data_IF_329128215667
#
_entry.id   IF_329128215667
#
_cell.length_a   1.000
_cell.length_b   1.000
_cell.length_c   1.000
_cell.angle_alpha   90.00
_cell.angle_beta   90.00
_cell.angle_gamma   90.00
#
_symmetry.space_group_name_H-M   'P 1'
#
loop_
_entity.id
_entity.type
_entity.pdbx_description
1 polymer ?
#
# COMPACT_ATOMS: atom_id res chain seq x y z
N UNK A 1 13.32 23.86 -29.39
CA UNK A 1 13.07 23.10 -28.40
C UNK A 1 13.91 23.94 -27.08
N UNK A 2 12.82 23.63 -26.24
CA UNK A 2 12.84 24.76 -25.23
C UNK A 2 13.73 23.78 -23.73
N UNK A 3 15.00 23.93 -23.27
CA UNK A 3 15.52 23.29 -22.45
C UNK A 3 15.10 22.55 -21.87
N UNK A 4 13.40 22.99 -21.01
CA UNK A 4 12.70 21.94 -19.98
C UNK A 4 12.23 21.12 -20.29
N UNK A 5 12.41 20.86 -21.71
CA UNK A 5 12.05 19.37 -22.34
C UNK A 5 12.62 18.21 -22.15
N UNK A 6 13.95 18.81 -21.89
CA UNK A 6 15.10 17.41 -21.72
C UNK A 6 15.13 17.05 -20.21
N UNK A 7 14.75 18.06 -19.02
CA UNK A 7 14.92 17.76 -17.66
C UNK A 7 13.41 16.91 -17.46
N UNK A 8 13.99 15.87 -16.42
CA UNK A 8 13.07 14.85 -15.64
C UNK A 8 13.12 13.48 -16.34
N UNK A 9 12.52 12.12 -15.70
CA UNK A 9 12.62 10.76 -15.71
C UNK A 9 12.51 9.95 -16.72
N UNK A 10 11.18 11.20 -17.85
CA UNK A 10 11.05 10.65 -19.28
C UNK A 10 11.62 11.64 -20.20
N UNK A 11 12.48 11.07 -20.94
CA UNK A 11 13.01 12.21 -22.11
C UNK A 11 12.12 12.34 -23.12
N UNK A 12 12.44 13.22 -24.04
CA UNK A 12 11.29 13.95 -25.43
C UNK A 12 10.69 12.69 -26.09
N UNK A 13 11.36 12.27 -26.51
CA UNK A 13 10.98 10.77 -27.24
C UNK A 13 10.01 9.54 -26.37
N UNK A 14 9.53 9.62 -25.28
CA UNK A 14 9.14 9.31 -24.63
C UNK A 14 7.71 9.81 -24.24
N UNK A 15 8.03 11.17 -23.76
CA UNK A 15 6.56 11.64 -23.56
C UNK A 15 6.11 12.16 -24.98
N UNK A 16 6.34 12.30 -26.28
CA UNK A 16 5.89 12.16 -27.14
C UNK A 16 5.29 10.78 -27.61
N UNK A 17 5.64 9.66 -27.21
CA UNK A 17 4.95 8.20 -27.72
C UNK A 17 3.82 8.45 -26.50
N UNK A 18 4.63 8.40 -25.39
CA UNK A 18 2.84 8.63 -24.59
C UNK A 18 1.90 9.32 -24.77
N UNK A 19 2.41 10.66 -25.12
CA UNK A 19 0.90 11.31 -25.78
C UNK A 19 0.54 11.23 -27.22
N UNK A 20 0.87 9.69 -27.58
CA UNK A 20 0.21 8.65 -29.31
C UNK A 20 0.95 10.03 -30.29
N UNK A 21 2.26 11.21 -29.81
CA UNK A 21 2.55 11.73 -31.13
C UNK A 21 3.47 11.10 -32.26
N UNK A 22 4.03 9.68 -31.28
CA UNK A 22 4.77 8.94 -32.29
C UNK A 22 4.19 7.36 -32.07
N UNK A 23 3.86 6.65 -32.88
CA UNK A 23 3.74 5.37 -33.49
C UNK A 23 5.01 4.24 -33.51
N UNK A 24 5.27 3.38 -32.84
CA UNK A 24 6.34 2.79 -33.52
C UNK A 24 5.17 1.17 -34.55
N UNK A 25 6.14 0.88 -35.88
CA UNK A 25 5.58 0.31 -36.58
C UNK A 25 5.83 -0.99 -36.02
N UNK A 26 6.53 -1.64 -34.92
CA UNK A 26 6.96 -2.84 -34.55
C UNK A 26 6.52 -2.74 -33.18
N UNK A 27 5.65 -3.85 -32.84
CA UNK A 27 5.90 -4.14 -31.53
C UNK A 27 6.95 -4.59 -30.73
N UNK A 28 7.99 -5.01 -31.35
CA UNK A 28 8.94 -5.28 -30.52
C UNK A 28 9.81 -3.37 -29.82
N UNK A 29 9.26 -2.71 -31.25
CA UNK A 29 10.22 -0.99 -30.63
C UNK A 29 9.32 -0.75 -29.63
N UNK A 30 8.15 -1.13 -29.44
CA UNK A 30 7.32 -0.31 -28.75
C UNK A 30 7.39 -0.85 -27.80
N UNK A 31 7.39 -2.61 -27.23
CA UNK A 31 8.11 -3.50 -25.84
C UNK A 31 9.58 -2.64 -25.36
N UNK A 32 10.14 -2.77 -26.38
CA UNK A 32 11.71 -2.01 -25.53
C UNK A 32 11.20 -0.77 -24.83
N UNK A 33 10.56 0.25 -25.81
CA UNK A 33 9.86 1.38 -24.95
C UNK A 33 9.79 1.33 -24.25
N UNK A 34 8.46 0.72 -23.74
CA UNK A 34 7.74 0.52 -22.40
C UNK A 34 8.67 0.12 -21.56
N UNK A 35 9.69 -0.99 -21.84
CA UNK A 35 10.19 -1.61 -21.15
C UNK A 35 11.46 -0.22 -20.51
N UNK A 36 11.92 0.49 -21.26
CA UNK A 36 13.17 1.73 -20.79
C UNK A 36 12.05 2.73 -20.19
N UNK A 37 11.06 2.87 -20.21
CA UNK A 37 10.18 3.76 -19.46
C UNK A 37 9.99 3.07 -18.21
N UNK A 38 10.01 1.51 -18.10
CA UNK A 38 9.63 1.18 -16.65
C UNK A 38 10.97 1.09 -15.55
N UNK A 39 12.40 0.93 -16.50
CA UNK A 39 13.36 1.06 -15.79
C UNK A 39 13.89 2.49 -14.82
N UNK A 40 13.67 3.75 -15.73
CA UNK A 40 13.79 4.98 -15.66
C UNK A 40 12.71 4.88 -14.66
N UNK A 41 11.73 4.64 -14.42
CA UNK A 41 10.45 4.78 -13.29
C UNK A 41 11.18 4.55 -11.76
N UNK A 42 11.49 3.49 -12.23
CA UNK A 42 12.10 2.05 -10.98
C UNK A 42 13.57 2.60 -10.42
N UNK A 43 14.39 3.08 -11.25
CA UNK A 43 15.27 3.87 -10.95
C UNK A 43 15.51 5.02 -10.03
N UNK A 44 14.27 5.99 -10.93
CA UNK A 44 13.71 7.45 -9.86
C UNK A 44 13.08 7.27 -8.62
N UNK A 45 12.51 6.52 -8.58
CA UNK A 45 11.65 6.17 -7.26
C UNK A 45 12.90 5.46 -6.21
N UNK A 46 13.74 4.64 -6.43
CA UNK A 46 15.05 4.26 -5.90
C UNK A 46 15.37 5.71 -5.19
N UNK A 47 15.67 7.21 -6.67
CA UNK A 47 16.74 7.92 -6.43
C UNK A 47 15.73 8.68 -5.35
N UNK A 48 14.44 8.45 -4.99
CA UNK A 48 13.43 9.18 -4.66
C UNK A 48 13.37 8.97 -2.99
N UNK A 49 13.45 7.68 -2.61
CA UNK A 49 13.54 6.89 -1.25
C UNK A 49 15.21 7.46 -0.56
N UNK A 50 16.30 7.69 -1.75
CA UNK A 50 17.55 8.79 -1.17
C UNK A 50 16.83 9.69 -0.94
N UNK A 51 16.63 10.61 -1.59
CA UNK A 51 16.52 12.55 -1.07
C UNK A 51 15.22 12.24 -0.08
N UNK A 52 14.52 11.30 0.43
CA UNK A 52 13.79 11.05 1.54
C UNK A 52 14.87 10.57 2.55
N UNK A 53 16.04 10.14 2.50
CA UNK A 53 16.74 9.83 3.42
C UNK A 53 17.49 11.07 3.99
N UNK A 54 18.09 11.27 2.92
CA UNK A 54 19.25 12.38 2.79
C UNK A 54 18.58 14.23 3.26
N UNK A 55 17.74 14.21 2.30
CA UNK A 55 17.41 15.88 2.01
C UNK A 55 16.85 16.27 3.51
N UNK A 56 16.93 17.47 3.68
CA UNK A 56 16.54 18.48 4.80
C UNK A 56 15.03 18.72 4.22
N UNK A 57 14.14 18.61 5.29
CA UNK A 57 12.61 18.68 5.10
C UNK A 57 12.75 20.28 4.30
N UNK A 58 13.52 21.27 4.55
CA UNK A 58 13.61 22.34 3.63
C UNK A 58 13.66 21.77 2.46
N UNK A 59 14.72 21.40 1.71
CA UNK A 59 15.14 21.15 0.58
C UNK A 59 14.08 20.07 -0.05
N UNK A 60 13.34 19.06 1.02
CA UNK A 60 12.08 18.76 0.14
C UNK A 60 11.10 19.74 -0.14
N UNK A 61 10.68 20.55 0.71
CA UNK A 61 9.29 21.78 0.78
C UNK A 61 10.11 22.78 -0.41
N UNK A 62 11.35 22.69 -0.74
CA UNK A 62 11.68 23.92 -2.16
C UNK A 62 11.16 23.10 -3.39
N UNK A 63 11.94 21.54 -3.69
CA UNK A 63 11.69 20.72 -4.57
C UNK A 63 9.86 20.91 -4.95
N UNK A 64 8.97 21.02 -4.22
CA UNK A 64 7.70 21.12 -4.56
C UNK A 64 7.07 22.77 -5.10
N UNK A 65 8.00 23.49 -4.53
CA UNK A 65 7.80 25.07 -4.60
C UNK A 65 6.83 25.68 -5.91
N UNK A 66 7.59 24.91 -6.91
CA UNK A 66 6.99 25.52 -8.52
C UNK A 66 6.27 24.42 -9.28
N UNK A 67 5.64 23.45 -8.56
CA UNK A 67 4.94 22.59 -9.40
C UNK A 67 3.06 22.74 -8.88
N UNK A 68 1.99 21.92 -9.13
CA UNK A 68 0.83 21.46 -8.85
C UNK A 68 0.83 20.71 -7.63
N UNK A 69 1.18 20.68 -7.31
CA UNK A 69 1.03 19.76 -5.66
C UNK A 69 0.34 18.75 -5.23
N UNK A 70 -1.02 19.48 -5.64
CA UNK A 70 -2.32 18.98 -5.48
C UNK A 70 -2.50 17.72 -6.33
N UNK A 71 -2.28 18.11 -7.18
CA UNK A 71 -2.49 17.22 -8.79
C UNK A 71 -1.40 15.96 -8.38
N UNK A 72 -0.39 16.26 -8.56
CA UNK A 72 1.03 15.61 -8.87
C UNK A 72 1.41 14.51 -7.65
N UNK A 73 0.41 14.72 -6.36
CA UNK A 73 0.52 13.95 -5.01
C UNK A 73 -1.05 13.24 -5.71
N UNK A 74 -1.48 13.26 -6.17
CA UNK A 74 -2.96 12.82 -6.42
C UNK A 74 -2.85 12.02 -7.07
N UNK A 75 -2.31 12.26 -8.46
CA UNK A 75 -1.72 10.87 -9.23
C UNK A 75 -0.64 10.08 -8.99
N UNK A 76 0.43 10.73 -8.33
CA UNK A 76 1.29 9.58 -7.60
C UNK A 76 0.80 8.84 -6.47
N UNK A 77 -0.44 9.19 -5.52
CA UNK A 77 -0.90 8.08 -5.12
C UNK A 77 -1.98 7.24 -5.83
N UNK A 78 -2.37 7.62 -6.70
CA UNK A 78 -2.54 6.79 -7.77
C UNK A 78 -2.02 5.29 -8.35
N UNK A 79 -0.79 6.01 -9.19
CA UNK A 79 -0.15 5.44 -9.69
C UNK A 79 0.91 4.24 -8.45
N UNK A 80 0.91 4.61 -7.29
CA UNK A 80 1.29 3.71 -6.50
C UNK A 80 0.39 2.96 -5.47
N UNK A 81 -1.28 3.31 -5.58
CA UNK A 81 -2.18 2.55 -5.55
C UNK A 81 -2.41 1.24 -6.16
N UNK A 82 -2.19 1.25 -7.53
CA UNK A 82 -2.20 0.69 -8.91
C UNK A 82 -1.10 -0.08 -8.60
N UNK A 83 0.60 0.30 -8.35
CA UNK A 83 1.20 -0.87 -8.40
C UNK A 83 1.56 -1.87 -6.89
N UNK A 84 0.59 -1.34 -6.05
CA UNK A 84 0.95 -1.83 -4.77
C UNK A 84 -0.33 -2.87 -4.62
N UNK A 85 -1.21 -2.25 -5.49
CA UNK A 85 -2.15 -3.36 -5.29
C UNK A 85 -1.93 -4.07 -6.40
N UNK A 86 -1.42 -4.22 -7.26
CA UNK A 86 -1.33 -4.58 -8.62
C UNK A 86 -1.30 -5.98 -8.78
N UNK A 87 -0.43 -6.84 -7.37
CA UNK A 87 -0.08 -8.11 -7.13
C UNK A 87 -1.33 -8.75 -6.38
N UNK A 88 -2.97 -7.58 -5.56
CA UNK A 88 -3.59 -8.38 -4.89
C UNK A 88 -4.65 -8.54 -6.47
N UNK A 89 -4.76 -8.22 -7.38
CA UNK A 89 -5.27 -8.06 -8.88
C UNK A 89 -4.94 -9.96 -8.78
N UNK A 90 -3.75 -10.26 -8.62
CA UNK A 90 -3.06 -11.68 -9.37
C UNK A 90 -3.01 -12.86 -8.28
N UNK A 91 -4.36 -13.60 -8.54
CA UNK A 91 -4.97 -14.75 -8.36
C UNK A 91 -3.78 -16.03 -7.25
N UNK A 92 -2.66 -15.81 -8.42
CA UNK A 92 -1.73 -16.88 -7.99
C UNK A 92 -0.87 -16.34 -6.97
N UNK A 93 -0.58 -15.05 -6.82
CA UNK A 93 0.02 -14.19 -5.68
C UNK A 93 -0.78 -14.16 -4.69
N UNK A 94 -2.27 -14.65 -4.46
CA UNK A 94 -2.73 -14.42 -3.41
C UNK A 94 -3.51 -15.65 -2.88
N UNK A 95 -2.87 -16.62 -3.23
CA UNK A 95 -3.22 -18.04 -2.87
C UNK A 95 -2.02 -18.36 -1.39
N UNK A 96 -1.05 -17.86 -1.48
CA UNK A 96 0.26 -18.06 -0.86
C UNK A 96 0.42 -17.17 0.66
N UNK A 97 1.42 -17.60 1.41
CA UNK A 97 1.51 -17.19 2.66
C UNK A 97 1.31 -15.46 2.87
N UNK A 98 1.79 -15.10 2.35
CA UNK A 98 1.90 -13.41 2.22
C UNK A 98 0.42 -13.14 1.45
N UNK A 99 -0.58 -13.42 1.35
CA UNK A 99 -1.79 -12.68 0.58
C UNK A 99 -2.47 -11.89 1.73
N UNK A 100 -2.34 -11.57 2.94
CA UNK A 100 -2.23 -10.45 3.60
C UNK A 100 -1.56 -9.19 3.63
N UNK A 101 -0.34 -9.54 3.76
CA UNK A 101 0.68 -8.70 3.46
C UNK A 101 0.20 -7.70 2.03
N UNK A 102 0.66 -8.98 0.91
CA UNK A 102 -0.01 -8.06 0.02
C UNK A 102 -0.87 -6.97 -0.54
N UNK A 103 -2.09 -7.64 -0.08
CA UNK A 103 -3.28 -7.32 0.03
C UNK A 103 -3.38 -5.09 0.67
N UNK A 104 -2.35 -5.50 2.11
CA UNK A 104 -2.28 -4.17 2.92
C UNK A 104 -1.32 -3.72 3.02
N UNK A 105 -0.48 -4.17 1.15
CA UNK A 105 0.91 -3.17 0.96
C UNK A 105 0.49 -1.52 0.92
N UNK A 106 -0.63 -1.13 -0.05
CA UNK A 106 -0.59 0.23 -0.03
C UNK A 106 -1.15 0.87 1.13
N UNK A 107 -2.14 0.30 2.06
CA UNK A 107 -2.61 0.50 3.01
C UNK A 107 -1.05 1.15 4.18
N UNK A 108 -0.80 0.23 4.42
CA UNK A 108 1.14 -0.05 5.42
C UNK A 108 1.71 1.44 4.57
N UNK A 109 2.21 1.22 3.65
CA UNK A 109 2.58 1.97 3.24
C UNK A 109 2.24 3.83 3.29
N UNK A 110 0.70 4.16 2.70
CA UNK A 110 0.36 5.11 3.32
C UNK A 110 0.57 5.64 4.73
N UNK A 111 -0.01 4.66 5.47
CA UNK A 111 0.06 5.20 6.73
C UNK A 111 1.80 5.17 7.49
N UNK A 112 2.50 4.60 6.95
CA UNK A 112 3.58 4.86 7.18
C UNK A 112 4.30 6.05 6.55
N UNK A 113 3.53 6.40 5.31
CA UNK A 113 4.44 7.72 4.96
C UNK A 113 3.62 9.12 5.60
N UNK A 114 2.68 9.05 6.02
CA UNK A 114 1.67 9.72 6.79
C UNK A 114 2.74 10.08 8.22
N UNK A 115 2.93 8.72 8.81
CA UNK A 115 3.69 8.75 10.17
C UNK A 115 5.08 9.60 10.27
N UNK A 116 5.97 9.14 9.29
CA UNK A 116 7.40 9.74 9.41
C UNK A 116 7.06 10.86 8.62
N UNK A 117 5.94 11.87 7.90
CA UNK A 117 5.98 12.81 7.58
C UNK A 117 5.59 14.18 8.92
N UNK A 118 4.87 13.20 9.50
CA UNK A 118 4.80 14.04 10.88
C UNK A 118 5.23 14.18 12.07
N UNK A 119 6.13 13.34 11.38
CA UNK A 119 7.50 13.46 12.95
C UNK A 119 8.41 14.49 12.46
N UNK A 120 8.47 14.62 11.26
CA UNK A 120 8.81 16.39 11.07
C UNK A 120 8.12 17.85 11.30
N UNK A 121 7.07 17.33 11.92
CA UNK A 121 6.13 18.19 12.59
C UNK A 121 5.56 18.73 14.59
N UNK A 122 6.97 18.02 14.61
CA UNK A 122 7.13 17.45 16.39
C UNK A 122 5.62 17.05 17.11
N UNK A 123 5.20 16.21 16.24
CA UNK A 123 3.98 15.77 16.72
C UNK A 123 3.59 14.17 16.14
N UNK A 124 4.35 13.58 16.03
CA UNK A 124 4.44 12.27 15.11
C UNK A 124 2.96 11.83 16.41
N UNK A 125 2.27 10.86 15.51
CA UNK A 125 0.95 9.74 16.29
C UNK A 125 1.90 8.45 16.48
N UNK A 126 2.06 8.00 17.46
CA UNK A 126 2.33 6.66 17.38
C UNK A 126 1.60 5.61 16.25
N UNK A 127 0.16 5.91 16.06
CA UNK A 127 -0.48 5.60 14.94
C UNK A 127 -1.18 6.61 13.89
N UNK A 128 -1.43 5.90 12.76
CA UNK A 128 -1.96 7.25 11.93
C UNK A 128 -2.93 6.05 11.68
N UNK A 129 -4.41 7.21 12.05
CA UNK A 129 -5.82 6.52 11.70
C UNK A 129 -6.52 6.68 10.21
N UNK A 130 -6.61 5.87 9.62
CA UNK A 130 -7.28 5.68 8.41
C UNK A 130 -8.92 5.11 8.58
N UNK A 131 -9.91 5.50 8.46
CA UNK A 131 -10.92 4.89 8.76
C UNK A 131 -10.79 3.32 8.41
N UNK A 132 -11.03 2.66 9.44
CA UNK A 132 -11.47 1.47 9.56
C UNK A 132 -12.09 0.57 8.57
N UNK A 133 -13.01 1.82 7.61
CA UNK A 133 -14.38 1.34 6.84
C UNK A 133 -13.65 1.87 5.43
N UNK A 134 -12.38 2.55 5.05
CA UNK A 134 -12.38 2.73 3.95
C UNK A 134 -11.30 1.41 3.36
N UNK A 135 -12.07 0.88 2.70
CA UNK A 135 -11.04 -0.62 1.84
C UNK A 135 -9.85 0.30 1.31
N UNK A 136 -8.94 0.00 1.39
CA UNK A 136 -7.49 0.52 0.83
C UNK A 136 -6.71 -0.44 0.55
N UNK A 137 -7.17 -1.88 -0.33
CA UNK A 137 -6.82 -2.98 -0.74
C UNK A 137 -7.58 -3.43 -1.91
N UNK A 138 -7.41 -4.67 -2.64
CA UNK A 138 -8.13 -4.68 -3.81
C UNK A 138 -7.76 -6.69 -2.99
N UNK A 139 -8.60 -7.53 -3.18
CA UNK A 139 -8.78 -8.59 -3.69
C UNK A 139 -9.29 -9.58 -5.17
N UNK A 140 -8.66 -10.66 -5.02
CA UNK A 140 -9.29 -11.30 -6.60
C UNK A 140 -10.20 -11.39 -6.68
N UNK A 141 -11.56 -11.56 -7.51
CA UNK A 141 -12.58 -12.24 -7.47
C UNK A 141 -12.41 -13.72 -7.30
N UNK A 142 -14.07 -14.08 -6.98
CA UNK A 142 -13.99 -15.72 -7.00
C UNK A 142 -13.42 -16.61 -8.24
N UNK A 143 -14.15 -16.05 -9.42
CA UNK A 143 -13.39 -16.60 -10.67
C UNK A 143 -12.32 -16.13 -11.09
N UNK A 144 -11.39 -15.35 -10.72
CA UNK A 144 -9.87 -15.26 -10.77
C UNK A 144 -8.98 -16.27 -10.07
N UNK A 145 -9.87 -16.38 -8.54
CA UNK A 145 -8.97 -17.61 -7.72
C UNK A 145 -9.47 -18.92 -8.16
N UNK A 146 -10.81 -19.10 -8.83
CA UNK A 146 -11.15 -20.56 -9.85
C UNK A 146 -10.09 -20.28 -11.03
N UNK A 147 -10.26 -19.32 -11.79
CA UNK A 147 -8.75 -19.69 -12.31
C UNK A 147 -7.37 -19.97 -12.80
N UNK A 148 -7.35 -19.12 -11.40
CA UNK A 148 -5.44 -19.90 -10.79
C UNK A 148 -5.56 -21.53 -10.43
N UNK A 149 -6.87 -21.57 -9.33
CA UNK A 149 -6.80 -22.89 -8.78
C UNK A 149 -6.67 -23.78 -10.26
N UNK A 150 -7.32 -23.83 -11.42
CA UNK A 150 -7.01 -24.56 -12.70
C UNK A 150 -5.04 -24.65 -13.46
N UNK A 151 -4.30 -23.67 -12.53
CA UNK A 151 -2.98 -23.96 -12.80
C UNK A 151 -2.05 -25.01 -11.54
N UNK A 152 -1.67 -25.50 -11.53
CA UNK A 152 -0.62 -26.45 -11.24
C UNK A 152 -0.26 -25.89 -9.98
N UNK A 153 -1.07 -24.91 -9.53
CA UNK A 153 -0.71 -24.79 -7.58
C UNK A 153 -1.69 -25.42 -7.21
N UNK A 154 -2.43 -25.87 -7.54
CA UNK A 154 -3.68 -26.77 -6.65
C UNK A 154 -3.39 -27.52 -5.14
N UNK A 155 -2.20 -27.78 -5.17
CA UNK A 155 -2.09 -29.13 -4.19
C UNK A 155 -1.60 -28.35 -2.85
N UNK A 156 -1.63 -27.46 -3.14
CA UNK A 156 -1.26 -27.02 -1.78
C UNK A 156 -2.18 -25.90 -1.14
N UNK A 157 -3.09 -25.53 -1.78
CA UNK A 157 -4.36 -24.79 -1.84
C UNK A 157 -5.36 -26.17 -1.62
N UNK A 158 -5.45 -27.08 -1.53
CA UNK A 158 -6.38 -28.50 -1.64
C UNK A 158 -6.18 -28.89 -0.34
N UNK A 159 -4.76 -28.80 0.18
CA UNK A 159 -4.92 -29.46 1.66
C UNK A 159 -5.32 -28.65 2.54
N UNK A 160 -4.94 -26.71 2.33
CA UNK A 160 -5.71 -25.57 3.13
C UNK A 160 -7.01 -25.84 3.42
N UNK A 161 -7.78 -26.09 1.99
CA UNK A 161 -9.18 -26.36 2.06
C UNK A 161 -9.75 -27.47 2.43
N UNK A 162 -9.13 -28.53 2.25
CA UNK A 162 -9.49 -29.84 3.70
C UNK A 162 -9.52 -29.80 4.87
N UNK A 163 -8.63 -28.98 5.12
CA UNK A 163 -8.46 -28.53 6.53
C UNK A 163 -9.52 -27.86 7.37
N UNK A 164 -10.41 -26.91 6.22
CA UNK A 164 -11.44 -26.12 6.40
C UNK A 164 -13.05 -26.56 6.38
N UNK A 165 -12.72 -28.13 5.54
CA UNK A 165 -14.21 -28.44 5.83
C UNK A 165 -14.11 -29.95 6.44
N UNK A 166 -13.09 -30.38 7.51
CA UNK A 166 -13.08 -31.37 8.07
C UNK A 166 -13.25 -32.85 7.52
N UNK A 167 -12.80 -32.66 5.74
CA UNK A 167 -13.13 -33.81 5.10
C UNK A 167 -11.82 -34.65 4.82
N UNK A 168 -12.49 -36.20 4.84
CA UNK A 168 -11.23 -36.98 4.56
C UNK A 168 -9.99 -37.00 3.95
N UNK A 169 -8.89 -37.81 3.88
CA UNK A 169 -7.86 -36.80 3.11
C UNK A 169 -7.72 -37.21 1.50
N UNK A 170 -8.79 -38.05 0.93
CA UNK A 170 -9.11 -38.39 -0.49
C UNK A 170 -10.39 -37.95 -0.88
N UNK A 171 -10.94 -36.78 -0.10
CA UNK A 171 -12.72 -35.90 -0.47
C UNK A 171 -11.95 -34.76 -1.89
N UNK A 172 -12.34 -34.80 -2.60
CA UNK A 172 -11.88 -33.92 -3.58
C UNK A 172 -13.47 -33.11 -3.75
N UNK A 173 -12.47 -31.21 -3.32
CA UNK A 173 -13.31 -30.30 -2.94
C UNK A 173 -13.51 -29.96 -4.46
N UNK A 174 -15.20 -29.29 -4.71
CA UNK A 174 -14.97 -28.45 -6.21
C UNK A 174 -14.58 -27.53 -6.06
N UNK A 175 -13.65 -26.85 -7.23
CA UNK A 175 -12.95 -26.12 -7.30
C UNK A 175 -13.37 -24.72 -7.26
N UNK A 176 -14.97 -24.17 -7.69
CA UNK A 176 -15.73 -23.33 -6.84
C UNK A 176 -15.74 -23.06 -5.46
N UNK A 177 -16.46 -23.90 -4.89
CA UNK A 177 -16.31 -24.11 -3.06
C UNK A 177 -15.04 -23.92 -2.58
N UNK A 178 -14.04 -24.10 -3.06
CA UNK A 178 -12.71 -23.92 -2.54
C UNK A 178 -11.82 -22.30 -2.90
N UNK A 179 -12.44 -21.53 -3.93
CA UNK A 179 -12.33 -20.12 -4.32
C UNK A 179 -13.01 -19.38 -3.47
N UNK A 180 -14.46 -19.71 -3.56
CA UNK A 180 -15.10 -18.76 -2.37
C UNK A 180 -14.88 -19.06 -0.74
N UNK A 181 -14.17 -20.27 -0.32
CA UNK A 181 -13.72 -20.52 1.04
C UNK A 181 -12.15 -19.77 1.43
N UNK A 182 -11.16 -19.32 0.08
CA UNK A 182 -10.42 -18.66 0.38
C UNK A 182 -10.47 -17.46 -0.36
N UNK A 183 -11.44 -16.86 -1.05
CA UNK A 183 -11.52 -15.81 -0.93
C UNK A 183 -12.10 -14.88 0.78
N UNK A 184 -13.20 -16.22 1.20
CA UNK A 184 -13.70 -15.45 2.60
C UNK A 184 -12.99 -15.43 4.33
N UNK A 185 -11.74 -16.67 3.45
CA UNK A 185 -10.66 -16.47 4.50
C UNK A 185 -9.46 -15.71 4.25
N UNK A 186 -9.00 -15.34 3.15
CA UNK A 186 -8.56 -13.80 2.98
C UNK A 186 -9.60 -12.60 3.49
N UNK A 187 -10.47 -12.81 3.05
CA UNK A 187 -11.00 -11.53 3.44
C UNK A 187 -10.98 -11.14 5.27
N UNK A 188 -11.31 -12.83 5.73
CA UNK A 188 -11.65 -12.57 7.15
C UNK A 188 -10.05 -12.03 7.91
N UNK A 189 -8.87 -12.59 6.95
CA UNK A 189 -7.75 -12.52 7.52
C UNK A 189 -6.99 -10.99 7.44
N UNK A 190 -7.57 -10.27 6.83
CA UNK A 190 -7.79 -9.01 6.48
C UNK A 190 -7.91 -8.02 7.48
N UNK A 191 -9.49 -8.48 7.66
CA UNK A 191 -10.35 -7.66 8.86
C UNK A 191 -9.82 -7.70 10.47
N UNK A 192 -9.44 -9.16 10.65
CA UNK A 192 -8.59 -9.32 11.71
C UNK A 192 -7.57 -8.30 11.89
N UNK A 193 -6.21 -8.17 11.09
CA UNK A 193 -5.47 -7.56 11.03
C UNK A 193 -5.99 -5.94 11.38
N UNK A 194 -6.80 -5.50 10.58
CA UNK A 194 -7.53 -4.10 10.63
C UNK A 194 -7.70 -3.75 11.84
N UNK A 195 -8.80 -4.87 12.56
CA UNK A 195 -9.42 -4.62 13.86
C UNK A 195 -8.12 -4.48 14.90
N UNK A 196 -7.07 -5.75 14.62
CA UNK A 196 -6.14 -5.51 15.67
C UNK A 196 -5.35 -4.72 15.84
N UNK A 197 -5.12 -3.60 14.88
CA UNK A 197 -4.31 -2.27 14.35
C UNK A 197 -5.38 -1.35 15.41
N UNK A 198 -6.66 -1.26 15.08
CA UNK A 198 -7.78 -0.57 15.82
C UNK A 198 -7.48 -0.30 17.05
N UNK A 199 -7.48 -1.58 17.81
CA UNK A 199 -7.53 -2.04 19.36
C UNK A 199 -6.14 -1.40 20.17
N UNK A 200 -5.26 -2.31 19.13
CA UNK A 200 -3.56 -1.44 19.23
C UNK A 200 -3.93 0.34 19.76
N UNK A 201 -4.57 0.92 18.55
CA UNK A 201 -4.51 2.43 18.47
C UNK A 201 -5.55 3.03 19.52
N UNK A 202 -6.66 2.24 19.74
CA UNK A 202 -7.76 2.94 21.00
C UNK A 202 -7.07 2.70 22.33
N UNK A 203 -6.18 1.57 22.65
CA UNK A 203 -6.08 1.11 23.91
C UNK A 203 -4.79 2.26 24.30
N UNK A 204 -4.06 2.96 23.11
CA UNK A 204 -3.15 3.93 23.80
C UNK A 204 -3.68 5.05 23.94
N UNK A 205 -4.70 5.37 22.39
CA UNK A 205 -5.78 6.71 22.79
C UNK A 205 -6.12 6.41 24.51
N UNK A 206 -6.68 4.87 25.26
CA UNK A 206 -7.03 5.56 26.54
C UNK A 206 -5.98 5.63 27.46
N UNK A 207 -4.71 5.18 27.39
CA UNK A 207 -3.33 5.07 28.20
C UNK A 207 -2.79 6.66 28.32
N UNK A 208 -3.23 7.08 26.82
CA UNK A 208 -2.86 8.70 27.06
C UNK A 208 -3.96 9.59 27.51
N UNK A 209 -4.77 9.13 27.55
CA UNK A 209 -6.26 9.66 28.23
C UNK A 209 -5.64 10.05 29.98
N UNK A 210 -5.81 8.44 30.46
CA UNK A 210 -5.33 8.43 31.37
C UNK A 210 -4.17 9.02 31.91
N UNK A 211 -2.94 9.32 31.21
CA UNK A 211 -1.56 9.59 31.96
C UNK A 211 -1.86 11.75 31.79
N UNK A 212 -2.71 12.03 31.04
CA UNK A 212 -3.20 13.53 30.94
C UNK A 212 -3.97 13.80 31.87
N UNK A 213 -4.72 12.83 32.30
CA UNK A 213 -6.16 12.99 33.05
C UNK A 213 -5.11 12.81 34.15
N UNK A 214 -4.33 11.81 34.91
CA UNK A 214 -3.60 11.68 35.85
C UNK A 214 -2.29 13.07 36.11
N UNK A 215 -1.94 13.14 35.09
CA UNK A 215 -0.76 14.53 35.07
C UNK A 215 -2.07 16.11 35.75
N UNK A 216 -2.81 15.92 35.34
CA UNK A 216 -3.72 17.08 35.43
C UNK A 216 -4.35 17.36 37.09
N UNK A 217 -4.49 16.01 37.59
CA UNK A 217 -4.58 15.64 38.93
C UNK A 217 -3.37 16.39 40.06
N UNK A 218 -2.27 16.38 39.41
CA UNK A 218 -0.74 16.40 39.82
C UNK A 218 -0.06 17.80 40.14
N UNK A 219 -1.28 18.65 38.97
CA UNK A 219 -0.75 19.94 38.96
C UNK A 219 -1.91 21.03 39.94
N UNK A 220 -2.80 21.02 40.31
CA UNK A 220 -3.64 21.39 41.28
C UNK A 220 -3.32 21.13 42.75
N UNK A 221 -2.56 20.26 42.80
CA UNK A 221 -2.22 20.42 44.61
C UNK A 221 -0.72 20.82 44.92
N UNK A 222 -0.10 22.07 43.98
CA UNK A 222 1.19 22.49 44.68
C UNK A 222 0.26 24.26 44.79
N UNK A 223 -0.32 24.32 45.11
CA UNK A 223 -0.86 26.05 45.36
C UNK A 223 -1.90 26.51 46.39
N UNK A 224 -1.42 25.77 47.58
CA UNK A 224 -1.85 25.66 48.80
C UNK A 224 -1.17 25.46 50.10
N UNK A 225 0.10 25.81 50.08
CA UNK A 225 0.82 25.53 50.91
C UNK A 225 1.65 26.90 51.50
N UNK A 226 1.33 28.42 51.59
CA UNK A 226 1.51 29.64 52.36
C UNK A 226 0.75 30.52 52.46
N UNK A 227 0.10 29.97 53.57
CA UNK A 227 -0.62 31.43 54.79
C UNK A 227 -0.77 30.28 56.36
#
# INVERSE_FOLDING_TARGET
MSENETRGILTPADKEWLRGETEYEHRQSEAKRRQEIRERVSAALEDFAMLVDHWSATERQKALKEINREKIATDTIEFLYLGLNGYASDAEEMTGENATDRALAFRRALSNGIRNGKEHFDNAPDHVLIDSNTELFEIPSVGDLQRAIDTGQWRDANDHVRGAFDEPDDAVIEKEQAAKQFHMDLHLAIERELYSRRQRARSEIKRHDTMVGSAGLLSDHKTEADK
#
